data_IF_166298449295
#
_entry.id   IF_166298449295
#
_cell.length_a   1.000
_cell.length_b   1.000
_cell.length_c   1.000
_cell.angle_alpha   90.00
_cell.angle_beta   90.00
_cell.angle_gamma   90.00
#
_symmetry.space_group_name_H-M   'P 1'
#
loop_
_entity.id
_entity.type
_entity.pdbx_description
1 polymer ?
#
# COMPACT_ATOMS: atom_id res chain seq x y z
N UNK A 1 -12.73 18.99 27.79
CA UNK A 1 -12.61 17.57 29.09
C UNK A 1 -13.30 16.60 28.72
N UNK A 2 -12.81 15.09 28.38
CA UNK A 2 -13.05 14.14 27.86
C UNK A 2 -13.18 13.91 26.62
N UNK A 3 -12.09 14.09 25.61
CA UNK A 3 -11.44 13.39 24.67
C UNK A 3 -10.41 12.60 24.33
N UNK A 4 -10.28 11.93 26.50
CA UNK A 4 -9.47 11.11 26.41
C UNK A 4 -10.20 9.57 26.83
N UNK A 5 -11.40 9.99 27.26
CA UNK A 5 -11.71 8.66 27.56
C UNK A 5 -12.81 7.66 26.23
N UNK A 6 -12.59 8.17 25.05
CA UNK A 6 -13.08 7.52 24.04
C UNK A 6 -12.05 7.94 23.10
N UNK A 7 -11.06 6.74 23.02
CA UNK A 7 -9.96 6.46 21.97
C UNK A 7 -10.23 6.26 20.83
N UNK A 8 -11.52 5.55 20.36
CA UNK A 8 -12.29 5.38 18.50
C UNK A 8 -12.87 7.18 18.33
N UNK A 9 -13.51 7.99 18.94
CA UNK A 9 -13.85 9.06 18.71
C UNK A 9 -12.52 10.15 18.67
N UNK A 10 -11.68 10.18 19.61
CA UNK A 10 -10.42 10.94 19.17
C UNK A 10 -9.89 10.34 18.05
N UNK A 11 -9.37 9.35 17.25
CA UNK A 11 -8.82 8.86 16.12
C UNK A 11 -9.64 9.39 14.92
N UNK A 12 -11.33 9.28 15.02
CA UNK A 12 -12.14 9.47 14.05
C UNK A 12 -12.16 10.49 13.66
N UNK A 13 -12.17 11.64 14.75
CA UNK A 13 -11.93 13.05 14.49
C UNK A 13 -10.70 13.74 13.92
N UNK A 14 -9.63 12.60 13.36
CA UNK A 14 -8.78 12.96 12.37
C UNK A 14 -8.80 12.87 11.31
N UNK A 15 -8.46 13.77 10.66
CA UNK A 15 -8.26 13.43 8.93
C UNK A 15 -7.04 12.79 8.58
N UNK A 16 -6.67 11.33 9.55
CA UNK A 16 -5.39 10.34 9.46
C UNK A 16 -6.49 9.28 9.24
N UNK A 17 -7.53 9.26 9.28
CA UNK A 17 -8.15 7.80 8.31
C UNK A 17 -8.83 8.00 7.13
N UNK A 18 -9.51 7.43 6.24
CA UNK A 18 -10.12 7.15 5.09
C UNK A 18 -11.72 7.16 5.41
N UNK A 19 -12.00 7.94 6.62
CA UNK A 19 -13.03 8.04 6.88
C UNK A 19 -14.04 6.63 7.71
N UNK A 20 -13.11 5.72 7.56
CA UNK A 20 -13.18 4.53 8.67
C UNK A 20 -12.94 5.05 9.90
N UNK A 21 -13.59 3.95 11.21
CA UNK A 21 -12.97 3.77 12.68
C UNK A 21 -11.38 3.07 12.46
N UNK A 22 -10.80 3.80 13.45
CA UNK A 22 -9.73 3.03 13.11
C UNK A 22 -9.05 2.37 14.96
N UNK A 23 -8.86 1.29 14.84
CA UNK A 23 -8.59 1.02 16.47
C UNK A 23 -7.08 1.58 16.55
N UNK A 24 -7.08 2.29 18.09
CA UNK A 24 -5.78 2.55 18.44
C UNK A 24 -4.67 1.71 18.40
N UNK A 25 -3.87 1.73 17.87
CA UNK A 25 -2.63 0.85 17.92
C UNK A 25 -1.21 0.99 18.82
N UNK A 26 -2.23 0.66 20.29
CA UNK A 26 -1.38 0.34 21.39
C UNK A 26 -0.42 -0.56 21.70
N UNK A 27 0.36 -0.89 22.09
CA UNK A 27 1.47 -1.96 22.73
C UNK A 27 1.40 -3.16 22.62
N UNK A 28 0.25 -3.51 23.49
CA UNK A 28 -0.53 -4.59 23.92
C UNK A 28 -1.05 -5.37 22.00
N UNK A 29 -1.79 -4.28 21.47
CA UNK A 29 -2.04 -4.87 20.28
C UNK A 29 -1.40 -5.51 19.08
N UNK A 30 0.21 -4.24 19.11
CA UNK A 30 1.01 -4.31 18.62
C UNK A 30 1.50 -5.48 18.53
N UNK A 31 2.17 -6.05 20.24
CA UNK A 31 2.45 -7.23 20.39
C UNK A 31 1.38 -8.49 20.28
N UNK A 32 0.51 -8.53 20.32
CA UNK A 32 -0.76 -9.43 19.90
C UNK A 32 -1.05 -9.58 18.27
N UNK A 33 -0.41 -8.51 17.21
CA UNK A 33 -0.29 -9.27 16.29
C UNK A 33 0.94 -9.86 15.95
N UNK A 34 1.90 -9.06 16.32
CA UNK A 34 2.79 -9.97 15.81
C UNK A 34 3.31 -10.99 16.12
N UNK A 35 2.47 -11.63 17.42
CA UNK A 35 2.07 -13.29 17.56
C UNK A 35 1.92 -13.88 16.23
N UNK A 36 0.93 -13.43 15.38
CA UNK A 36 0.69 -13.59 14.23
C UNK A 36 1.66 -14.33 13.21
N UNK A 37 2.79 -14.11 13.18
CA UNK A 37 3.93 -14.39 12.39
C UNK A 37 5.12 -14.88 13.47
N UNK A 38 5.99 -15.47 12.18
CA UNK A 38 7.25 -15.99 12.92
C UNK A 38 8.84 -15.30 12.67
N UNK A 39 8.37 -14.22 11.67
CA UNK A 39 9.35 -13.19 10.83
C UNK A 39 9.26 -12.68 11.97
N UNK A 40 10.85 -11.96 12.05
CA UNK A 40 11.30 -10.77 13.06
C UNK A 40 10.70 -9.22 13.09
N UNK A 41 10.07 -8.54 13.87
CA UNK A 41 9.60 -7.02 13.92
C UNK A 41 10.78 -5.94 13.03
N UNK A 42 11.63 -6.22 13.03
CA UNK A 42 12.55 -4.93 12.44
C UNK A 42 13.00 -5.59 10.95
N UNK A 43 12.52 -7.11 10.23
CA UNK A 43 12.87 -7.60 9.17
C UNK A 43 12.18 -6.33 8.15
N UNK A 44 13.02 -5.72 6.93
CA UNK A 44 11.83 -5.22 6.03
C UNK A 44 11.62 -6.41 4.85
N UNK A 45 10.22 -5.84 4.62
CA UNK A 45 9.35 -6.38 3.82
C UNK A 45 9.33 -5.56 2.55
N UNK A 46 10.24 -4.62 2.46
CA UNK A 46 10.42 -4.08 0.84
C UNK A 46 10.04 -2.27 1.22
N UNK A 47 10.63 -1.75 0.16
CA UNK A 47 10.15 -0.13 -0.35
C UNK A 47 8.68 0.27 -0.77
N UNK A 48 8.10 0.73 -0.40
CA UNK A 48 6.96 1.56 -0.73
C UNK A 48 7.02 2.75 -1.43
N UNK A 49 6.47 2.93 -2.82
CA UNK A 49 6.34 4.64 -3.33
C UNK A 49 4.83 4.82 -2.82
N UNK A 50 4.32 6.41 -2.54
CA UNK A 50 5.84 7.22 -3.45
C UNK A 50 6.70 7.69 -2.35
N UNK A 51 6.53 7.69 -1.17
CA UNK A 51 7.50 8.08 0.33
C UNK A 51 8.98 7.30 0.12
N UNK A 52 8.86 6.35 -0.79
CA UNK A 52 9.50 5.47 -0.68
C UNK A 52 10.76 5.06 0.65
N UNK A 53 9.36 4.52 2.01
CA UNK A 53 9.96 3.86 3.01
C UNK A 53 10.07 2.35 3.06
N UNK A 54 10.77 2.47 4.11
CA UNK A 54 10.92 0.75 4.53
C UNK A 54 9.94 0.36 5.16
N UNK A 55 9.26 -0.61 4.71
CA UNK A 55 8.18 -1.24 5.19
C UNK A 55 8.36 -2.43 6.24
N UNK A 56 9.13 -1.91 7.97
CA UNK A 56 8.83 -3.85 8.35
C UNK A 56 8.02 -4.45 8.51
N UNK A 57 8.05 -5.14 9.39
CA UNK A 57 7.28 -6.21 9.58
C UNK A 57 6.39 -5.78 10.92
N UNK A 58 6.91 -5.05 11.98
CA UNK A 58 6.56 -3.76 12.71
C UNK A 58 5.89 -2.97 12.10
N UNK A 59 6.06 -2.37 10.74
CA UNK A 59 5.01 -1.36 10.62
C UNK A 59 3.85 -1.44 10.02
N UNK A 60 4.17 -3.32 9.35
CA UNK A 60 2.88 -3.83 8.81
C UNK A 60 2.24 -4.26 9.81
N UNK A 61 2.64 -4.91 11.28
CA UNK A 61 2.25 -4.95 12.43
C UNK A 61 0.70 -3.92 12.56
N UNK A 62 1.19 -2.34 12.95
CA UNK A 62 0.98 -1.50 13.72
C UNK A 62 -0.55 -0.97 12.34
N UNK A 63 -0.04 -1.20 11.13
CA UNK A 63 -1.34 -0.54 10.33
C UNK A 63 -2.35 -1.75 10.40
N UNK A 64 -1.58 -3.47 10.39
CA UNK A 64 -3.02 -3.90 10.05
C UNK A 64 -4.08 -4.03 11.72
N UNK A 65 -3.35 -3.28 12.58
CA UNK A 65 -3.94 -3.11 14.14
C UNK A 65 -4.99 -1.58 13.82
N UNK A 66 -4.39 -1.23 13.24
CA UNK A 66 -5.59 0.19 12.98
C UNK A 66 -6.54 -0.19 11.85
N UNK A 67 -6.23 -0.80 10.91
CA UNK A 67 -7.32 -1.66 10.25
C UNK A 67 -8.41 -2.53 11.03
N UNK A 68 -8.34 -2.76 11.97
CA UNK A 68 -8.89 -4.00 13.29
C UNK A 68 -8.63 -5.63 12.58
N UNK A 69 -7.12 -5.77 11.98
CA UNK A 69 -6.93 -6.96 11.22
C UNK A 69 -6.74 -8.02 12.84
N UNK A 70 -7.43 -9.17 12.18
CA UNK A 70 -6.98 -10.64 13.22
C UNK A 70 -5.48 -11.03 13.01
N UNK A 71 -4.52 -11.92 14.13
CA UNK A 71 -3.43 -11.61 13.95
C UNK A 71 -2.89 -13.25 13.16
N UNK A 72 -4.12 -14.12 12.94
CA UNK A 72 -3.99 -14.98 12.34
C UNK A 72 -4.34 -14.65 10.70
N UNK A 73 -4.16 -13.81 10.42
CA UNK A 73 -4.03 -13.07 8.97
C UNK A 73 -2.53 -12.48 8.23
N UNK A 74 -2.10 -12.13 9.74
CA UNK A 74 -0.94 -11.87 9.59
C UNK A 74 0.37 -11.93 8.35
N UNK A 75 0.22 -13.42 8.52
CA UNK A 75 1.02 -14.19 6.96
C UNK A 75 0.61 -13.73 5.89
N UNK A 76 -1.23 -13.05 5.98
CA UNK A 76 -1.33 -12.83 4.42
C UNK A 76 -1.18 -11.66 3.89
N UNK A 77 -1.24 -10.54 5.48
CA UNK A 77 -0.95 -9.55 5.79
C UNK A 77 0.28 -9.20 4.60
N UNK A 78 1.45 -9.64 5.32
CA UNK A 78 2.80 -9.71 4.98
C UNK A 78 3.19 -9.80 3.34
N UNK A 79 2.73 -11.21 2.98
CA UNK A 79 2.28 -11.70 1.50
C UNK A 79 2.00 -10.36 0.65
N UNK A 80 0.71 -10.23 0.86
CA UNK A 80 0.12 -9.22 0.37
C UNK A 80 1.29 -7.74 0.07
N UNK A 81 1.86 -7.09 1.52
CA UNK A 81 2.91 -6.30 1.21
C UNK A 81 4.10 -6.35 0.42
N UNK A 82 4.74 -7.90 0.55
CA UNK A 82 6.07 -7.90 -0.27
C UNK A 82 5.33 -8.14 -2.12
N UNK A 83 4.19 -8.13 -1.89
CA UNK A 83 3.34 -8.00 -3.66
C UNK A 83 3.50 -7.15 -4.31
N UNK A 84 3.29 -6.21 -2.59
CA UNK A 84 2.83 -4.17 -3.05
C UNK A 84 4.04 -3.94 -3.60
N UNK A 85 5.27 -4.62 -2.72
CA UNK A 85 6.97 -3.85 -2.97
C UNK A 85 7.20 -4.53 -4.08
N UNK A 86 6.59 -5.65 -5.28
CA UNK A 86 7.58 -6.31 -6.26
C UNK A 86 7.62 -5.24 -7.38
N UNK A 87 8.45 -4.87 -8.13
CA UNK A 87 8.47 -3.98 -9.42
C UNK A 87 7.70 -4.52 -10.41
N UNK A 88 7.26 -6.01 -10.36
CA UNK A 88 6.64 -6.23 -11.48
C UNK A 88 5.11 -5.66 -11.38
N UNK A 89 4.37 -5.33 -10.12
CA UNK A 89 3.29 -4.28 -10.07
C UNK A 89 3.29 -3.24 -10.60
N UNK A 90 4.68 -2.61 -10.48
CA UNK A 90 5.14 -1.17 -10.38
C UNK A 90 4.45 -0.52 -10.06
N UNK A 91 3.90 -0.41 -8.42
CA UNK A 91 3.28 0.19 -7.95
C UNK A 91 3.34 1.93 -7.65
N UNK A 92 4.46 2.67 -8.19
CA UNK A 92 4.55 3.86 -8.23
C UNK A 92 3.38 4.08 -9.81
N UNK A 93 3.93 3.90 -10.50
CA UNK A 93 2.69 3.93 -11.85
C UNK A 93 1.56 3.71 -11.57
N UNK A 94 1.19 2.86 -10.55
CA UNK A 94 0.09 2.48 -10.14
C UNK A 94 -0.71 3.79 -9.50
N UNK A 95 -0.19 4.47 -8.61
CA UNK A 95 -0.62 4.80 -7.37
C UNK A 95 -0.20 6.60 -7.55
N UNK A 96 0.68 6.96 -8.70
CA UNK A 96 0.90 8.31 -8.73
C UNK A 96 -0.25 8.71 -10.02
N UNK A 97 -0.76 8.12 -10.62
CA UNK A 97 -2.00 8.01 -11.41
C UNK A 97 -3.45 8.56 -11.20
N UNK A 98 -3.79 9.73 -12.14
CA UNK A 98 -5.05 10.31 -12.06
C UNK A 98 -6.28 8.91 -11.66
N UNK A 99 -6.25 7.73 -12.11
CA UNK A 99 -6.80 6.70 -12.19
C UNK A 99 -6.34 5.63 -11.63
N UNK A 100 -5.25 5.77 -10.62
CA UNK A 100 -5.04 4.64 -9.60
C UNK A 100 -6.04 3.33 -9.34
N UNK A 101 -5.14 1.94 -9.60
CA UNK A 101 -6.30 0.85 -9.78
C UNK A 101 -5.96 0.51 -8.12
N UNK A 102 -7.36 -0.14 -7.55
CA UNK A 102 -6.69 -0.63 -5.98
C UNK A 102 -6.49 -2.12 -6.61
N UNK A 103 -4.98 -2.69 -6.24
CA UNK A 103 -4.81 -3.95 -6.25
C UNK A 103 -6.05 -4.76 -5.55
N UNK A 104 -6.42 -5.75 -5.98
CA UNK A 104 -7.37 -6.71 -5.20
C UNK A 104 -6.49 -7.96 -5.28
N UNK A 105 -6.06 -8.45 -3.85
CA UNK A 105 -5.72 -9.77 -3.89
C UNK A 105 -6.79 -10.97 -3.87
N UNK A 106 -6.23 -12.00 -4.66
CA UNK A 106 -7.32 -13.03 -4.19
C UNK A 106 -6.23 -14.63 -3.48
N UNK A 107 -6.52 -15.27 -2.42
CA UNK A 107 -6.33 -15.80 -1.19
C UNK A 107 -6.77 -17.14 -0.99
N UNK A 108 -6.53 -18.21 -1.47
CA UNK A 108 -7.05 -19.95 -1.73
C UNK A 108 -6.30 -20.49 -1.54
N UNK A 109 -6.60 -21.25 -0.33
CA UNK A 109 -6.24 -22.31 0.72
C UNK A 109 -5.79 -22.46 2.27
N UNK A 110 -5.30 -23.41 2.99
CA UNK A 110 -5.24 -23.20 4.50
C UNK A 110 -3.91 -22.33 4.78
N UNK A 111 -4.21 -21.19 5.29
CA UNK A 111 -3.23 -20.19 5.80
C UNK A 111 -1.90 -21.06 6.69
N UNK A 112 -0.89 -21.41 5.84
CA UNK A 112 0.29 -20.06 5.45
C UNK A 112 0.91 -20.37 3.66
N UNK A 113 1.15 -19.36 3.55
CA UNK A 113 2.17 -19.14 2.66
C UNK A 113 2.58 -19.45 0.82
N UNK A 114 1.37 -19.34 0.41
CA UNK A 114 1.12 -20.34 -0.88
C UNK A 114 0.39 -18.91 -1.97
N UNK A 115 0.90 -18.44 -2.65
CA UNK A 115 0.55 -17.62 -3.85
C UNK A 115 -0.74 -16.86 -3.15
N UNK A 116 -0.32 -15.55 -3.59
CA UNK A 116 -1.64 -13.87 -3.52
C UNK A 116 -1.45 -13.73 -4.81
N UNK A 117 -1.88 -14.37 -5.68
CA UNK A 117 -2.71 -13.56 -7.22
C UNK A 117 -3.12 -12.56 -6.86
N UNK A 118 -2.08 -11.60 -7.82
CA UNK A 118 -2.50 -10.25 -7.84
C UNK A 118 -2.98 -9.97 -9.76
N UNK A 119 -4.43 -9.79 -9.64
CA UNK A 119 -4.99 -9.04 -11.29
C UNK A 119 -4.60 -7.45 -11.07
N UNK A 120 -3.61 -7.53 -11.17
CA UNK A 120 -3.32 -5.82 -11.58
C UNK A 120 -4.08 -5.62 -13.18
N UNK A 121 -4.81 -3.97 -13.38
CA UNK A 121 -5.00 -3.54 -14.76
C UNK A 121 -3.25 -3.46 -15.05
N UNK A 122 -2.81 -4.27 -16.38
CA UNK A 122 -1.31 -4.00 -16.66
C UNK A 122 -1.72 -2.86 -17.94
N UNK A 123 -1.41 -1.96 -16.89
CA UNK A 123 -0.96 -0.43 -18.11
C UNK A 123 0.21 -0.69 -18.18
N UNK A 124 1.18 -1.28 -19.53
CA UNK A 124 2.40 -0.95 -20.02
C UNK A 124 2.78 -0.39 -19.94
N UNK A 125 3.66 0.26 -18.88
CA UNK A 125 4.45 1.93 -18.44
C UNK A 125 6.00 1.66 -19.34
N UNK A 126 6.26 2.54 -20.49
CA UNK A 126 7.49 2.28 -21.18
C UNK A 126 8.66 2.44 -20.33
N UNK A 127 9.97 1.99 -20.39
CA UNK A 127 10.83 2.28 -19.55
C UNK A 127 11.30 3.71 -19.88
N UNK A 128 11.21 4.32 -20.63
CA UNK A 128 11.47 5.89 -20.18
C UNK A 128 10.79 6.37 -19.40
N UNK A 129 9.58 6.22 -18.89
CA UNK A 129 8.91 6.73 -17.94
C UNK A 129 9.57 6.31 -16.10
N UNK A 130 10.22 5.99 -16.17
CA UNK A 130 10.48 5.14 -14.61
C UNK A 130 11.64 6.39 -14.70
N UNK A 131 12.06 7.06 -14.80
CA UNK A 131 12.93 7.85 -14.35
C UNK A 131 12.14 9.44 -14.60
N UNK A 132 11.65 10.07 -13.49
CA UNK A 132 11.60 11.87 -13.97
C UNK A 132 12.87 12.20 -13.61
N UNK A 133 13.32 13.27 -14.94
CA UNK A 133 14.60 13.89 -14.95
C UNK A 133 14.82 14.88 -13.68
N UNK A 134 15.69 14.78 -13.48
CA UNK A 134 16.46 15.09 -11.88
C UNK A 134 16.56 16.83 -11.87
N UNK A 135 16.07 17.49 -12.90
CA UNK A 135 16.03 19.26 -12.96
C UNK A 135 14.73 19.70 -13.45
N UNK A 136 13.28 18.79 -13.90
CA UNK A 136 12.26 19.66 -13.67
C UNK A 136 11.55 20.16 -12.30
N UNK A 137 11.52 21.32 -12.84
CA UNK A 137 10.52 22.28 -11.56
C UNK A 137 9.02 21.26 -11.65
N UNK A 138 8.67 21.59 -10.10
CA UNK A 138 7.11 20.92 -9.85
C UNK A 138 6.27 22.39 -10.68
N UNK A 139 5.62 21.81 -11.60
CA UNK A 139 4.56 22.56 -12.13
C UNK A 139 5.21 23.74 -13.66
N UNK A 140 6.05 23.24 -14.43
CA UNK A 140 5.87 23.97 -15.85
C UNK A 140 6.06 22.61 -16.78
N UNK A 141 4.99 22.38 -16.84
CA UNK A 141 4.33 22.02 -18.63
C UNK A 141 3.27 21.33 -18.76
N UNK A 142 1.81 21.37 -19.66
CA UNK A 142 0.92 20.97 -20.47
C UNK A 142 1.91 19.56 -20.58
N UNK A 143 1.06 18.41 -20.51
CA UNK A 143 1.32 16.99 -20.72
C UNK A 143 0.71 17.32 -22.12
N UNK A 144 1.88 16.76 -23.03
CA UNK A 144 1.82 16.46 -24.60
C UNK A 144 1.75 14.87 -24.28
N UNK A 145 0.31 14.97 -24.27
CA UNK A 145 -0.29 13.81 -24.32
C UNK A 145 -1.28 13.24 -25.48
N UNK A 146 -1.46 14.33 -25.88
CA UNK A 146 -2.14 14.29 -27.77
C UNK A 146 -1.39 13.46 -28.87
N UNK A 147 -0.96 11.91 -28.58
CA UNK A 147 -0.43 11.09 -29.34
C UNK A 147 -1.42 12.07 -30.69
N UNK A 148 -0.49 12.10 -31.97
CA UNK A 148 -1.67 12.44 -33.05
C UNK A 148 -2.15 11.24 -34.00
N UNK A 149 -3.94 11.40 -33.69
CA UNK A 149 -4.31 10.03 -34.18
C UNK A 149 -4.49 10.79 -35.86
N UNK A 150 -3.57 11.03 -36.48
CA UNK A 150 -3.79 10.69 -37.89
C UNK A 150 -3.23 9.51 -38.85
N UNK A 151 -4.50 8.80 -39.01
CA UNK A 151 -4.39 7.84 -40.13
C UNK A 151 -4.91 6.55 -40.22
N UNK A 152 -5.72 6.34 -39.61
CA UNK A 152 -6.68 4.98 -39.55
C UNK A 152 -8.07 4.73 -39.52
N UNK A 153 -8.97 5.48 -41.02
CA UNK A 153 -9.54 5.37 -41.66
C UNK A 153 -9.54 5.51 -43.20
N UNK A 154 -9.62 5.04 -43.72
CA UNK A 154 -10.37 4.98 -45.27
C UNK A 154 -8.71 4.37 -46.35
#
# INVERSE_FOLDING_TARGET
MALLDDEFEFFFEKAWSNGLPVVPPTEERIERMLSGTKRSPEEVLGVIPPAFEEVTVQSAAVHAVMAGCKPEYMPVVIAGIETIADERLNTTANQVTMRGGAPLMVVNGPTPGRSVSTEAPVASVPASARTPPSDAPFGSSSPTWAGESRGLHR
#
